data_IF_722548817867
#
_entry.id   IF_722548817867
#
_cell.length_a   1.000
_cell.length_b   1.000
_cell.length_c   1.000
_cell.angle_alpha   90.00
_cell.angle_beta   90.00
_cell.angle_gamma   90.00
#
_symmetry.space_group_name_H-M   'P 1'
#
loop_
_entity.id
_entity.type
_entity.pdbx_description
1 polymer ?
#
# COMPACT_ATOMS: atom_id res chain seq x y z
N UNK A 1 26.07 49.28 -46.88
CA UNK A 1 25.53 50.08 -46.15
C UNK A 1 24.48 48.69 -45.67
N UNK A 2 24.75 47.92 -44.81
CA UNK A 2 23.57 46.81 -44.38
C UNK A 2 22.74 47.86 -43.68
N UNK A 3 21.38 46.98 -43.89
CA UNK A 3 20.14 47.08 -43.19
C UNK A 3 19.62 45.75 -42.64
N UNK A 4 19.69 45.82 -41.42
CA UNK A 4 19.23 44.27 -40.70
C UNK A 4 17.70 44.70 -40.43
N UNK A 5 16.64 44.33 -40.65
CA UNK A 5 15.33 43.91 -40.53
C UNK A 5 15.26 43.07 -39.36
N UNK A 6 15.29 43.57 -38.31
CA UNK A 6 14.41 42.97 -36.92
C UNK A 6 13.08 42.61 -36.77
N UNK A 7 13.05 41.19 -37.42
CA UNK A 7 11.64 40.91 -36.88
C UNK A 7 11.18 40.50 -35.93
N UNK A 8 10.60 41.34 -34.63
CA UNK A 8 10.12 41.10 -33.38
C UNK A 8 9.17 40.23 -32.98
N UNK A 9 9.21 39.16 -32.90
CA UNK A 9 8.62 37.69 -32.55
C UNK A 9 8.21 37.67 -31.41
N UNK A 10 6.56 39.01 -31.29
CA UNK A 10 5.97 39.04 -29.83
C UNK A 10 5.61 37.41 -30.13
N UNK A 11 6.11 36.57 -28.87
CA UNK A 11 5.35 35.40 -28.80
C UNK A 11 4.23 35.85 -27.23
N UNK A 12 2.77 35.99 -27.93
CA UNK A 12 1.82 35.99 -27.18
C UNK A 12 1.43 34.72 -26.41
N UNK A 13 1.78 34.64 -25.11
CA UNK A 13 1.72 33.78 -24.35
C UNK A 13 -0.03 34.16 -24.02
N UNK A 14 -0.82 32.86 -24.76
CA UNK A 14 -2.31 32.78 -24.77
C UNK A 14 -2.30 32.15 -23.31
N UNK A 15 -2.99 33.40 -22.53
CA UNK A 15 -3.62 32.73 -21.30
C UNK A 15 -4.69 31.86 -21.64
N UNK A 16 -5.28 30.65 -20.34
CA UNK A 16 -6.13 29.92 -20.93
C UNK A 16 -7.69 30.19 -21.13
N UNK A 17 -8.41 29.90 -21.98
CA UNK A 17 -9.90 29.77 -22.05
C UNK A 17 -10.81 29.97 -20.79
N UNK A 18 -12.23 30.82 -20.55
CA UNK A 18 -12.71 30.29 -19.61
C UNK A 18 -12.90 28.97 -19.23
N UNK A 19 -13.09 28.07 -20.47
CA UNK A 19 -13.37 26.64 -20.25
C UNK A 19 -12.56 26.10 -19.94
N UNK A 20 -11.61 26.07 -20.30
CA UNK A 20 -10.31 25.80 -19.83
C UNK A 20 -9.68 25.94 -18.29
N UNK A 21 -10.00 27.21 -17.85
CA UNK A 21 -9.92 27.46 -16.10
C UNK A 21 -10.72 26.83 -15.83
N UNK A 22 -11.79 26.60 -15.94
CA UNK A 22 -13.23 26.04 -14.99
C UNK A 22 -12.82 24.36 -15.12
N UNK A 23 -12.59 23.93 -16.80
CA UNK A 23 -12.06 22.40 -16.47
C UNK A 23 -10.65 22.26 -15.78
N UNK A 24 -9.97 23.27 -15.40
CA UNK A 24 -8.82 23.08 -14.23
C UNK A 24 -9.17 22.82 -12.86
N UNK A 25 -10.47 24.04 -12.69
CA UNK A 25 -11.04 24.39 -11.55
C UNK A 25 -11.24 23.14 -10.61
N UNK A 26 -12.59 22.35 -11.48
CA UNK A 26 -12.86 21.28 -11.31
C UNK A 26 -12.38 19.99 -11.14
N UNK A 27 -11.21 19.50 -12.01
CA UNK A 27 -10.23 18.81 -11.94
C UNK A 27 -9.68 18.95 -10.60
N UNK A 28 -9.18 20.27 -10.29
CA UNK A 28 -8.32 20.54 -9.00
C UNK A 28 -9.43 20.14 -8.23
N UNK A 29 -10.62 20.61 -7.45
CA UNK A 29 -11.42 20.23 -6.86
C UNK A 29 -11.76 18.74 -6.55
N UNK A 30 -12.09 18.11 -7.66
CA UNK A 30 -12.14 16.62 -7.74
C UNK A 30 -10.27 15.92 -6.79
N UNK A 31 -9.70 16.08 -7.57
CA UNK A 31 -8.26 16.15 -7.01
C UNK A 31 -8.01 16.16 -5.59
N UNK A 32 -8.08 17.43 -4.92
CA UNK A 32 -8.74 17.43 -3.67
C UNK A 32 -9.26 16.74 -2.75
N UNK A 33 -10.49 16.44 -2.81
CA UNK A 33 -11.49 15.21 -2.58
C UNK A 33 -11.15 13.63 -2.29
N UNK A 34 -10.51 13.41 -3.65
CA UNK A 34 -9.83 12.63 -4.11
C UNK A 34 -8.74 12.27 -3.12
N UNK A 35 -7.90 12.97 -2.88
CA UNK A 35 -6.73 13.34 -2.00
C UNK A 35 -7.01 12.77 -0.42
N UNK A 36 -8.41 13.69 0.02
CA UNK A 36 -8.84 13.47 1.57
C UNK A 36 -9.21 12.22 1.71
N UNK A 37 -10.13 11.46 0.66
CA UNK A 37 -10.47 10.02 0.87
C UNK A 37 -9.32 9.22 1.12
N UNK A 38 -8.45 9.55 0.76
CA UNK A 38 -6.81 8.37 0.44
C UNK A 38 -6.41 8.06 1.93
N UNK A 39 -6.18 9.75 1.99
CA UNK A 39 -5.39 10.13 3.19
C UNK A 39 -6.76 9.70 4.68
N UNK A 40 -7.57 9.61 4.58
CA UNK A 40 -8.49 9.06 5.62
C UNK A 40 -8.35 7.82 6.02
N UNK A 41 -7.92 6.92 4.24
CA UNK A 41 -8.15 5.18 4.59
C UNK A 41 -7.07 4.85 5.34
N UNK A 42 -5.89 5.16 4.24
CA UNK A 42 -4.52 5.52 5.15
C UNK A 42 -4.37 5.39 6.79
N UNK A 43 -4.99 6.44 6.83
CA UNK A 43 -5.27 6.63 8.50
C UNK A 43 -5.71 5.60 9.61
N UNK A 44 -6.86 4.64 8.44
CA UNK A 44 -7.64 4.32 9.46
C UNK A 44 -6.82 2.50 9.30
N UNK A 45 -6.06 2.33 8.07
CA UNK A 45 -5.36 1.40 7.80
C UNK A 45 -4.38 1.04 9.12
N UNK A 46 -3.34 2.29 9.01
CA UNK A 46 -2.78 2.30 10.38
C UNK A 46 -2.85 2.19 11.90
N UNK A 47 -4.40 3.13 12.10
CA UNK A 47 -5.12 3.21 13.61
C UNK A 47 -5.73 1.65 14.06
N UNK A 48 -5.83 0.64 12.48
CA UNK A 48 -6.19 -0.60 12.55
C UNK A 48 -4.95 -1.23 13.14
N UNK A 49 -3.99 -1.10 12.72
CA UNK A 49 -2.93 -2.20 12.53
C UNK A 49 -2.17 -1.96 14.56
N UNK A 50 -2.16 -0.52 14.40
CA UNK A 50 -2.15 -0.39 15.74
C UNK A 50 -3.20 -1.15 17.11
N UNK A 51 -4.20 -0.73 16.58
CA UNK A 51 -5.29 -1.79 17.45
C UNK A 51 -4.51 -3.39 17.75
N UNK A 52 -4.25 -4.14 16.56
CA UNK A 52 -4.63 -5.59 16.35
C UNK A 52 -2.88 -5.22 16.87
N UNK A 53 -1.82 -4.57 16.98
CA UNK A 53 -0.25 -4.73 17.78
C UNK A 53 -0.46 -5.08 18.78
N UNK A 54 -1.98 -3.67 19.65
CA UNK A 54 -2.13 -3.89 21.03
C UNK A 54 -3.04 -4.96 21.51
N UNK A 55 -3.80 -5.34 20.77
CA UNK A 55 -4.39 -6.79 21.19
C UNK A 55 -3.76 -8.14 20.98
N UNK A 56 -2.49 -7.71 20.39
CA UNK A 56 -2.23 -9.30 20.19
C UNK A 56 -1.87 -10.23 20.80
N UNK A 57 -1.75 -11.27 20.78
CA UNK A 57 -2.07 -12.45 22.23
C UNK A 57 -0.78 -13.13 21.92
N UNK A 58 0.13 -12.87 21.13
CA UNK A 58 1.78 -13.23 21.22
C UNK A 58 2.90 -11.80 20.84
N UNK A 59 3.84 -11.93 21.37
CA UNK A 59 5.24 -10.92 20.98
C UNK A 59 5.26 -11.16 19.11
N UNK A 60 5.11 -11.76 18.34
CA UNK A 60 5.49 -12.31 16.91
C UNK A 60 4.09 -11.76 16.22
N UNK A 61 2.97 -11.57 16.57
CA UNK A 61 1.67 -11.08 16.27
C UNK A 61 1.73 -9.23 16.81
N UNK A 62 2.21 -8.99 17.82
CA UNK A 62 2.55 -7.71 18.03
C UNK A 62 3.71 -7.06 17.01
N UNK A 63 4.69 -7.75 16.98
CA UNK A 63 5.88 -6.94 16.22
C UNK A 63 5.34 -6.98 14.84
N UNK A 64 4.02 -8.16 14.22
CA UNK A 64 3.98 -8.06 12.98
C UNK A 64 2.95 -7.32 12.47
N UNK A 65 2.22 -6.58 13.30
CA UNK A 65 1.38 -5.07 13.30
C UNK A 65 1.76 -4.06 13.45
N UNK A 66 2.39 -4.12 14.36
CA UNK A 66 3.75 -3.16 14.70
C UNK A 66 3.97 -2.39 13.16
N UNK A 67 4.74 -3.30 12.44
CA UNK A 67 5.61 -3.79 11.09
C UNK A 67 4.46 -2.96 10.28
N UNK A 68 3.43 -3.65 10.65
CA UNK A 68 1.95 -3.24 9.00
C UNK A 68 1.94 -2.03 9.43
N UNK A 69 1.58 -1.48 10.42
CA UNK A 69 0.98 0.23 10.96
C UNK A 69 2.39 1.24 10.44
N UNK A 70 3.77 0.81 10.68
CA UNK A 70 4.57 1.77 10.36
C UNK A 70 4.55 2.04 8.55
N UNK A 71 4.47 0.66 8.05
CA UNK A 71 4.59 1.02 6.53
C UNK A 71 3.02 2.19 6.31
N UNK A 72 1.92 1.22 6.55
CA UNK A 72 0.63 2.43 6.69
C UNK A 72 0.72 3.99 6.62
N UNK A 73 1.91 4.22 7.49
CA UNK A 73 1.77 5.55 7.83
C UNK A 73 3.02 5.92 6.79
N UNK A 74 3.94 5.47 6.12
CA UNK A 74 4.86 5.81 5.09
C UNK A 74 3.25 5.76 3.99
N UNK A 75 2.76 5.05 3.52
CA UNK A 75 1.82 5.21 2.69
C UNK A 75 0.90 6.72 3.21
N UNK A 76 0.58 6.92 4.09
CA UNK A 76 -0.35 8.44 4.53
C UNK A 76 0.59 9.78 4.31
N UNK A 77 1.98 9.22 4.58
CA UNK A 77 3.26 10.61 4.39
C UNK A 77 3.34 10.39 2.96
N UNK A 78 3.16 9.69 1.86
CA UNK A 78 3.20 9.97 0.99
C UNK A 78 2.41 10.13 -0.07
N UNK A 79 1.00 10.03 0.19
CA UNK A 79 -0.61 10.80 -0.22
C UNK A 79 -0.16 12.06 0.12
N UNK A 80 -0.24 12.43 1.75
CA UNK A 80 -0.10 14.01 1.96
C UNK A 80 0.91 14.75 0.76
N UNK A 81 2.20 14.30 0.38
CA UNK A 81 3.14 14.66 0.14
C UNK A 81 2.64 14.83 -1.37
N UNK A 82 1.72 13.90 -2.58
CA UNK A 82 0.61 14.78 -3.54
C UNK A 82 0.07 16.25 -2.75
N UNK A 83 -0.65 15.66 -1.76
CA UNK A 83 -1.91 16.95 -1.49
C UNK A 83 -1.23 18.27 -1.49
N UNK A 84 0.27 18.32 -0.42
CA UNK A 84 1.41 19.43 -0.10
C UNK A 84 1.90 20.34 -1.53
N UNK A 85 2.06 19.50 -2.09
CA UNK A 85 3.44 19.84 -3.09
C UNK A 85 3.41 19.49 -4.41
N UNK A 86 2.51 18.69 -5.02
CA UNK A 86 2.52 17.66 -5.67
C UNK A 86 3.70 16.80 -6.33
N UNK A 87 4.63 16.10 -5.22
CA UNK A 87 5.43 15.81 -4.62
C UNK A 87 5.96 14.52 -4.37
N UNK A 88 4.83 13.82 -4.23
CA UNK A 88 4.79 12.43 -3.31
C UNK A 88 5.23 11.41 -4.20
N UNK A 89 6.30 10.67 -3.18
CA UNK A 89 7.19 9.56 -3.17
C UNK A 89 7.01 8.64 -2.62
N UNK A 90 7.18 7.53 -2.75
CA UNK A 90 7.37 6.03 -1.91
C UNK A 90 8.53 5.57 -2.07
N UNK A 91 9.16 5.02 -0.91
CA UNK A 91 10.29 3.78 -1.51
C UNK A 91 9.18 2.55 -1.30
N UNK A 92 10.13 1.53 -1.83
CA UNK A 92 9.36 0.23 -1.71
C UNK A 92 10.10 -0.25 -0.66
N UNK A 93 9.30 -0.93 0.36
CA UNK A 93 9.63 -1.93 0.85
C UNK A 93 10.34 -2.96 1.18
N UNK A 94 10.79 -3.49 2.29
CA UNK A 94 11.00 -4.86 2.73
C UNK A 94 10.61 -5.46 3.31
N UNK A 95 9.14 -5.21 3.68
CA UNK A 95 8.04 -6.17 4.14
C UNK A 95 8.64 -7.20 4.14
N UNK A 96 8.07 -8.12 3.62
CA UNK A 96 8.41 -9.41 3.12
C UNK A 96 9.40 -10.03 3.97
N UNK A 97 10.43 -9.61 3.12
CA UNK A 97 11.52 -10.19 3.71
C UNK A 97 12.18 -10.05 5.04
N UNK A 98 11.33 -8.94 5.63
CA UNK A 98 11.56 -8.32 7.17
C UNK A 98 10.18 -9.20 7.98
N UNK A 99 9.47 -9.69 7.65
CA UNK A 99 8.13 -9.88 8.39
C UNK A 99 8.44 -12.09 8.34
N UNK A 100 9.40 -12.32 7.43
CA UNK A 100 9.21 -14.03 7.33
C UNK A 100 10.17 -14.58 8.57
N UNK A 101 11.27 -13.78 8.90
CA UNK A 101 11.46 -14.31 10.91
C UNK A 101 10.41 -14.32 11.16
N UNK A 102 9.54 -13.22 11.91
CA UNK A 102 8.22 -13.33 12.40
C UNK A 102 7.22 -14.19 12.26
N UNK A 103 7.21 -14.50 10.87
CA UNK A 103 6.47 -15.33 10.73
C UNK A 103 6.83 -17.07 11.04
N UNK A 104 8.12 -17.46 10.66
CA UNK A 104 8.50 -18.45 11.44
C UNK A 104 8.41 -18.43 12.96
N UNK A 105 8.94 -17.40 13.52
CA UNK A 105 8.45 -17.78 14.71
C UNK A 105 7.10 -17.48 15.67
N UNK A 106 6.06 -17.17 14.95
CA UNK A 106 4.61 -17.45 15.02
C UNK A 106 4.38 -18.99 14.64
N UNK A 107 4.75 -19.90 13.91
CA UNK A 107 4.63 -20.90 13.55
C UNK A 107 5.04 -21.97 14.52
N UNK A 108 6.63 -21.42 15.01
CA UNK A 108 7.34 -22.50 16.55
C UNK A 108 5.94 -22.13 17.51
N UNK A 109 5.29 -20.87 17.96
CA UNK A 109 4.82 -20.35 18.97
C UNK A 109 3.16 -21.38 18.82
N UNK A 110 3.17 -21.72 17.14
CA UNK A 110 1.19 -22.16 17.74
C UNK A 110 1.11 -22.92 18.89
N UNK A 111 1.62 -24.22 18.68
CA UNK A 111 1.23 -25.20 20.18
C UNK A 111 0.82 -24.55 21.44
N UNK A 112 1.18 -22.95 21.65
CA UNK A 112 0.69 -22.56 23.15
C UNK A 112 -0.43 -21.54 23.03
N UNK A 113 -0.83 -20.87 21.86
CA UNK A 113 -1.86 -19.46 21.99
C UNK A 113 -2.40 -19.89 20.74
N UNK A 114 -2.82 -20.77 19.83
CA UNK A 114 -3.30 -21.23 18.66
C UNK A 114 -5.03 -20.80 19.15
N UNK A 115 -5.72 -21.38 19.98
CA UNK A 115 -6.58 -21.21 20.14
C UNK A 115 -6.88 -19.62 20.55
N UNK A 116 -5.94 -18.35 21.54
CA UNK A 116 -6.00 -17.20 20.96
C UNK A 116 -5.81 -16.17 20.10
N UNK A 117 -5.18 -16.86 19.35
CA UNK A 117 -4.67 -16.35 17.98
C UNK A 117 -5.77 -16.52 16.92
N UNK A 118 -6.48 -17.49 17.16
CA UNK A 118 -7.46 -17.76 16.35
C UNK A 118 -9.19 -16.78 16.42
N UNK A 119 -9.51 -16.48 18.07
CA UNK A 119 -10.19 -15.34 18.25
C UNK A 119 -10.26 -14.46 17.42
N UNK A 120 -8.71 -14.01 17.12
CA UNK A 120 -8.89 -12.79 16.12
C UNK A 120 -8.99 -12.97 15.14
N UNK A 121 -8.80 -14.50 14.10
CA UNK A 121 -8.76 -14.68 13.44
C UNK A 121 -9.77 -13.91 12.01
N UNK A 122 -11.10 -13.35 12.40
CA UNK A 122 -12.41 -12.67 11.67
C UNK A 122 -11.35 -11.22 11.11
N UNK A 123 -10.84 -10.52 12.50
CA UNK A 123 -10.15 -9.60 12.22
C UNK A 123 -9.44 -9.69 11.29
N UNK A 124 -8.24 -10.15 11.18
CA UNK A 124 -7.06 -10.87 10.38
C UNK A 124 -8.02 -10.96 8.78
N UNK A 125 -8.89 -11.74 8.62
CA UNK A 125 -9.63 -11.78 7.58
C UNK A 125 -10.30 -10.36 7.14
N UNK A 126 -10.61 -9.47 8.01
CA UNK A 126 -11.22 -7.96 7.64
C UNK A 126 -10.05 -7.33 7.42
N UNK A 127 -8.58 -7.80 7.67
CA UNK A 127 -7.84 -6.43 7.63
C UNK A 127 -6.60 -7.01 5.80
N UNK A 128 -7.09 -8.59 5.69
CA UNK A 128 -6.24 -9.05 4.73
C UNK A 128 -7.09 -8.02 3.70
N UNK A 129 -8.56 -8.50 3.76
CA UNK A 129 -9.59 -8.34 3.21
C UNK A 129 -9.68 -6.68 2.42
N UNK A 130 -9.55 -5.51 3.02
CA UNK A 130 -9.14 -4.08 2.98
C UNK A 130 -7.55 -4.37 2.40
N UNK A 131 -6.73 -4.54 2.53
CA UNK A 131 -5.55 -4.54 1.65
C UNK A 131 -5.68 -4.78 0.13
N UNK A 132 -6.68 -5.80 -0.09
CA UNK A 132 -7.23 -6.17 -1.56
C UNK A 132 -7.62 -4.74 -2.48
N UNK A 133 -8.40 -4.52 -1.31
CA UNK A 133 -9.21 -2.89 -2.14
C UNK A 133 -8.72 -2.05 -2.17
N UNK A 134 -7.88 -1.95 -0.93
CA UNK A 134 -6.90 -0.43 -1.26
C UNK A 134 -5.72 -0.29 -2.66
N UNK A 135 -5.10 -1.87 -2.66
CA UNK A 135 -4.68 -1.99 -3.85
C UNK A 135 -4.93 -1.87 -5.44
N UNK A 136 -6.71 -2.66 -5.19
CA UNK A 136 -7.63 -2.84 -6.54
C UNK A 136 -7.84 -0.88 -6.85
N UNK A 137 -7.89 -0.60 -5.72
CA UNK A 137 -8.34 0.76 -5.85
C UNK A 137 -6.85 2.02 -6.45
N UNK A 138 -5.74 1.43 -5.85
CA UNK A 138 -4.75 1.99 -6.21
C UNK A 138 -4.07 2.34 -7.68
N UNK A 139 -4.63 0.72 -8.16
CA UNK A 139 -4.23 0.23 -9.94
C UNK A 139 -5.57 0.47 -10.29
N UNK A 140 -6.69 1.28 -10.22
CA UNK A 140 -7.71 1.72 -10.73
C UNK A 140 -7.23 3.66 -10.87
N UNK A 141 -7.11 3.76 -9.37
CA UNK A 141 -6.58 5.52 -9.45
C UNK A 141 -4.90 5.65 -10.49
N UNK A 142 -4.13 4.82 -10.73
CA UNK A 142 -2.66 4.54 -11.11
C UNK A 142 -3.39 4.78 -13.39
N UNK A 143 -4.23 4.09 -13.68
CA UNK A 143 -4.91 4.18 -14.84
C UNK A 143 -5.71 5.16 -15.11
N UNK A 144 -6.01 6.47 -14.35
CA UNK A 144 -7.09 7.33 -14.95
C UNK A 144 -5.71 8.34 -14.60
N UNK A 145 -4.67 8.42 -13.91
CA UNK A 145 -3.74 9.60 -12.92
C UNK A 145 -3.21 10.46 -14.56
N UNK A 146 -3.48 11.84 -14.41
CA UNK A 146 -3.02 12.81 -15.54
C UNK A 146 -1.45 12.76 -15.88
N UNK A 147 -0.71 12.98 -14.17
CA UNK A 147 0.75 13.12 -14.14
C UNK A 147 1.39 11.87 -14.05
N UNK A 148 2.38 11.38 -14.61
CA UNK A 148 3.64 10.27 -14.66
C UNK A 148 3.64 10.26 -13.26
N UNK A 149 3.82 11.48 -12.47
CA UNK A 149 4.62 11.24 -10.68
C UNK A 149 3.60 10.81 -10.31
N UNK A 150 2.05 10.73 -10.01
CA UNK A 150 0.83 10.18 -9.39
C UNK A 150 0.80 8.59 -9.41
N UNK A 151 0.77 9.03 -10.94
CA UNK A 151 0.75 7.55 -12.07
C UNK A 151 2.20 6.45 -11.00
N UNK A 152 3.10 6.64 -11.34
CA UNK A 152 4.27 5.91 -10.35
C UNK A 152 3.52 5.87 -9.01
N UNK A 153 3.68 6.73 -8.50
CA UNK A 153 2.96 6.61 -7.28
C UNK A 153 1.85 6.23 -6.70
N UNK A 154 0.87 5.88 -7.39
CA UNK A 154 -0.34 5.13 -7.25
C UNK A 154 0.20 3.45 -7.68
N UNK A 155 0.92 3.09 -8.34
CA UNK A 155 1.95 1.41 -8.88
C UNK A 155 2.51 1.49 -7.63
N UNK A 156 3.01 2.08 -7.12
CA UNK A 156 4.07 1.67 -6.27
C UNK A 156 3.45 1.36 -4.96
N UNK A 157 1.92 2.12 -4.77
CA UNK A 157 1.28 2.17 -3.97
C UNK A 157 0.44 0.69 -3.71
N UNK A 158 -0.49 0.28 -4.59
CA UNK A 158 -0.50 -0.85 -4.95
C UNK A 158 0.40 -2.00 -4.31
N UNK A 159 1.60 -2.41 -5.20
CA UNK A 159 2.87 -2.97 -4.97
C UNK A 159 3.13 -3.15 -3.64
N UNK A 160 2.73 -2.42 -2.59
CA UNK A 160 3.11 -2.40 -1.33
C UNK A 160 1.80 -2.95 -0.50
N UNK A 161 0.94 -2.45 -0.97
CA UNK A 161 -0.55 -3.09 -0.56
C UNK A 161 -0.53 -4.64 -0.97
N UNK A 162 -0.14 -5.27 -2.08
CA UNK A 162 -0.07 -6.33 -2.62
C UNK A 162 0.87 -7.22 -1.65
N UNK A 163 1.92 -6.81 -1.09
CA UNK A 163 2.56 -7.24 0.10
C UNK A 163 2.31 -7.51 1.48
N UNK A 164 1.13 -6.65 1.64
CA UNK A 164 0.33 -6.59 3.01
C UNK A 164 -0.49 -7.54 2.89
N UNK A 165 -1.28 -7.68 1.53
CA UNK A 165 -2.82 -8.71 1.30
C UNK A 165 -1.71 -10.28 2.11
N UNK A 166 -0.35 -10.19 1.25
CA UNK A 166 -0.12 -11.92 1.04
C UNK A 166 0.36 -11.79 2.41
N UNK A 167 1.29 -10.90 2.65
CA UNK A 167 1.43 -10.95 4.38
C UNK A 167 0.14 -11.52 5.41
N UNK A 168 -0.63 -10.60 5.31
CA UNK A 168 -1.83 -11.17 6.03
C UNK A 168 -2.78 -12.61 5.32
N UNK A 169 -2.72 -12.68 4.04
CA UNK A 169 -3.46 -14.42 3.51
C UNK A 169 -2.40 -15.29 4.11
N UNK A 170 -1.21 -15.34 4.39
CA UNK A 170 -0.30 -16.16 5.15
C UNK A 170 -0.85 -16.51 6.66
N UNK A 171 -0.70 -15.63 7.55
CA UNK A 171 -1.45 -15.24 8.70
C UNK A 171 -2.85 -15.82 8.66
N UNK A 172 -3.32 -15.88 8.08
CA UNK A 172 -5.11 -16.11 7.89
C UNK A 172 -4.75 -17.78 8.40
N UNK A 173 -4.28 -18.56 6.73
CA UNK A 173 -3.94 -19.28 6.65
C UNK A 173 -3.13 -20.08 7.58
N UNK A 174 -1.94 -20.09 7.82
CA UNK A 174 -1.73 -20.75 9.32
C UNK A 174 -2.54 -20.66 10.03
N UNK A 175 -3.17 -19.71 10.72
CA UNK A 175 -3.95 -19.95 11.55
C UNK A 175 -5.26 -20.65 11.83
N UNK A 176 -5.68 -20.99 10.07
CA UNK A 176 -6.82 -21.97 9.67
C UNK A 176 -6.46 -23.45 9.86
N UNK A 177 -5.30 -23.44 9.56
CA UNK A 177 -4.94 -24.92 9.45
C UNK A 177 -5.50 -25.36 11.18
N UNK A 178 -6.06 -26.85 10.46
CA UNK A 178 -6.34 -27.83 11.67
C UNK A 178 -5.11 -28.39 12.59
N UNK A 179 -5.04 -28.41 13.53
CA UNK A 179 -3.55 -29.07 14.36
C UNK A 179 -3.96 -30.88 14.41
N UNK A 180 -3.60 -31.23 12.83
CA UNK A 180 -3.45 -32.65 13.00
C UNK A 180 -2.52 -33.04 11.62
N UNK A 181 -1.48 -33.81 11.74
CA UNK A 181 0.05 -34.93 11.10
C UNK A 181 0.77 -34.08 10.86
N UNK A 182 1.71 -35.02 10.79
CA UNK A 182 3.22 -34.31 10.74
C UNK A 182 3.87 -33.60 9.37
N UNK A 183 4.60 -32.79 9.72
CA UNK A 183 5.97 -32.22 9.12
C UNK A 183 6.09 -32.24 6.95
N UNK A 184 5.41 -34.04 6.88
CA UNK A 184 6.49 -34.12 5.78
C UNK A 184 5.38 -33.94 4.86
N UNK A 185 3.73 -34.18 5.27
CA UNK A 185 2.83 -34.33 3.80
C UNK A 185 1.97 -32.88 3.85
N UNK A 186 3.07 -32.01 3.96
CA UNK A 186 2.07 -29.56 4.21
C UNK A 186 2.78 -29.80 2.77
N UNK A 187 2.11 -29.73 1.44
CA UNK A 187 2.29 -28.75 0.77
C UNK A 187 1.75 -27.66 1.20
N UNK A 188 2.30 -26.12 1.81
CA UNK A 188 1.28 -25.54 1.82
C UNK A 188 1.92 -24.70 0.20
N UNK A 189 0.57 -24.49 -0.22
CA UNK A 189 0.77 -23.50 -1.40
C UNK A 189 1.76 -21.94 -1.06
N UNK A 190 1.66 -21.85 0.09
CA UNK A 190 3.13 -20.66 0.58
C UNK A 190 4.02 -21.76 1.26
N UNK A 191 5.01 -21.68 0.48
CA UNK A 191 6.28 -21.71 1.10
C UNK A 191 7.18 -20.63 1.66
N UNK A 192 7.32 -20.06 3.05
CA UNK A 192 7.72 -18.90 3.49
C UNK A 192 9.42 -18.66 2.99
N UNK A 193 9.55 -20.16 2.66
CA UNK A 193 11.09 -19.56 1.89
C UNK A 193 11.10 -18.81 0.78
N UNK A 194 10.13 -18.69 -0.24
CA UNK A 194 9.70 -17.63 -1.49
C UNK A 194 9.21 -16.36 -0.96
N UNK A 195 9.09 -15.87 0.04
CA UNK A 195 8.78 -14.73 0.73
C UNK A 195 9.52 -13.57 -0.03
N UNK A 196 9.19 -13.07 -0.99
CA UNK A 196 10.64 -12.06 -1.04
C UNK A 196 10.03 -11.38 -1.98
N UNK A 197 9.93 -9.79 -1.54
CA UNK A 197 9.50 -8.44 -2.23
C UNK A 197 9.71 -8.12 -3.29
N UNK A 198 10.26 -8.53 -3.97
CA UNK A 198 10.99 -8.19 -5.42
C UNK A 198 9.81 -9.27 -6.77
N UNK A 199 8.87 -9.60 -6.02
CA UNK A 199 8.14 -10.40 -6.95
C UNK A 199 7.15 -9.17 -7.03
N UNK A 200 6.57 -8.28 -6.40
CA UNK A 200 5.98 -8.00 -6.35
C UNK A 200 6.41 -6.04 -6.70
N UNK A 201 7.56 -5.90 -6.61
CA UNK A 201 8.42 -4.40 -6.86
C UNK A 201 8.28 -4.44 -8.69
N UNK A 202 7.54 -5.10 -9.13
CA UNK A 202 7.22 -4.63 -10.90
C UNK A 202 6.15 -3.64 -11.40
N UNK A 203 6.32 -2.48 -12.18
CA UNK A 203 5.32 -1.82 -12.52
C UNK A 203 5.38 -2.06 -13.55
N UNK A 204 3.95 -4.00 -14.01
CA UNK A 204 3.71 -4.40 -14.77
C UNK A 204 5.03 -4.68 -15.66
N UNK A 205 4.29 -5.89 -16.24
CA UNK A 205 4.78 -6.46 -17.16
C UNK A 205 3.68 -6.38 -18.70
#
# INVERSE_FOLDING_TARGET
>A
MFQTRLVSGVRRSLAPSLAQRRIEALNRRHTCYMVESLLQQEKQCTDRFRALAAEAPTRGLQELFTLLAVEEQKHFDAVDGLRRLCTGTLAQSRLLGTAKPLIEALQADLNVSLSRMKQQLPAYISARDVEAQTRDEYLQRAKYAFDHQARVLFETLAAEEQKHFVLLSLLVELLNQEPVAPQHLRSSPWDVSQLDDTLYDSPGR
#
